data_IF_490415769325
#
_entry.id   IF_490415769325
#
_cell.length_a   1.000
_cell.length_b   1.000
_cell.length_c   1.000
_cell.angle_alpha   90.00
_cell.angle_beta   90.00
_cell.angle_gamma   90.00
#
_symmetry.space_group_name_H-M   'P 1'
#
loop_
_entity.id
_entity.type
_entity.pdbx_description
1 polymer ?
#
# COMPACT_ATOMS: atom_id res chain seq x y z
N UNK A 1 -19.32 12.55 0.82
CA UNK A 1 -18.17 12.40 -0.41
C UNK A 1 -18.56 14.07 -0.98
N UNK A 2 -17.58 14.73 -0.92
CA UNK A 2 -17.50 16.07 -1.64
C UNK A 2 -16.95 15.50 -3.10
N UNK A 3 -17.83 16.85 -4.17
CA UNK A 3 -16.98 16.90 -5.59
C UNK A 3 -15.39 16.88 -5.69
N UNK A 4 -14.46 17.60 -4.99
CA UNK A 4 -13.53 17.18 -5.10
C UNK A 4 -12.76 15.92 -4.80
N UNK A 5 -13.20 15.33 -3.96
CA UNK A 5 -12.61 14.19 -3.07
C UNK A 5 -13.41 12.74 -4.70
N UNK A 6 -14.53 13.09 -4.58
CA UNK A 6 -14.85 11.94 -5.78
C UNK A 6 -14.47 12.00 -7.01
N UNK A 7 -13.97 13.39 -7.79
CA UNK A 7 -13.28 13.94 -8.72
C UNK A 7 -11.83 12.78 -8.89
N UNK A 8 -11.04 13.12 -7.63
CA UNK A 8 -9.64 12.29 -7.17
C UNK A 8 -10.08 10.68 -7.84
N UNK A 9 -10.59 10.32 -6.47
CA UNK A 9 -11.10 8.88 -6.66
C UNK A 9 -11.52 8.43 -8.26
N UNK A 10 -12.19 9.22 -8.79
CA UNK A 10 -11.87 8.68 -10.05
C UNK A 10 -11.04 8.86 -11.32
N UNK A 11 -10.53 10.08 -11.18
CA UNK A 11 -8.86 9.55 -11.34
C UNK A 11 -8.28 8.31 -11.32
N UNK A 12 -7.92 8.22 -9.72
CA UNK A 12 -7.57 6.97 -9.84
C UNK A 12 -8.31 5.84 -10.54
N UNK A 13 -9.49 5.36 -10.52
CA UNK A 13 -9.86 4.91 -11.05
C UNK A 13 -10.12 4.42 -12.15
N UNK A 14 -10.03 6.08 -12.84
CA UNK A 14 -9.51 5.68 -14.80
C UNK A 14 -8.03 5.13 -14.99
N UNK A 15 -6.90 5.10 -14.09
CA UNK A 15 -5.40 5.11 -13.58
C UNK A 15 -5.26 3.59 -13.50
N UNK A 16 -6.21 2.63 -13.12
CA UNK A 16 -6.44 1.29 -13.25
C UNK A 16 -6.06 0.80 -14.28
N UNK A 17 -5.05 -0.37 -14.75
CA UNK A 17 -4.50 -0.45 -15.82
C UNK A 17 -5.63 -1.81 -16.52
N UNK A 18 -6.30 -1.91 -17.59
CA UNK A 18 -7.03 -2.61 -17.69
C UNK A 18 -6.38 -4.15 -18.25
N UNK A 19 -6.24 -5.15 -17.37
CA UNK A 19 -5.44 -6.42 -17.14
C UNK A 19 -6.67 -7.56 -17.37
N UNK A 20 -6.67 -8.95 -18.19
CA UNK A 20 -6.90 -10.04 -18.31
C UNK A 20 -6.64 -10.54 -16.78
N UNK A 21 -6.21 -9.87 -15.69
CA UNK A 21 -5.88 -10.75 -14.14
C UNK A 21 -6.25 -10.14 -13.35
N UNK A 22 -6.33 -10.37 -12.13
CA UNK A 22 -6.97 -9.42 -10.36
C UNK A 22 -5.73 -8.92 -10.24
N UNK A 23 -6.08 -7.16 -10.08
CA UNK A 23 -5.37 -6.34 -9.96
C UNK A 23 -4.84 -6.34 -8.39
N UNK A 24 -3.53 -5.42 -8.02
CA UNK A 24 -3.04 -5.30 -6.69
C UNK A 24 -2.55 -3.81 -6.69
N UNK A 25 -3.78 -3.29 -5.97
CA UNK A 25 -3.70 -1.25 -6.15
C UNK A 25 -3.44 -1.08 -4.47
N UNK A 26 -2.36 -0.38 -4.41
CA UNK A 26 -2.09 0.12 -3.11
C UNK A 26 -2.02 1.78 -2.80
N UNK A 27 -2.90 1.90 -2.08
CA UNK A 27 -2.68 3.61 -1.06
C UNK A 27 -1.93 3.82 -0.04
N UNK A 28 -0.28 3.70 -0.28
CA UNK A 28 0.68 4.06 0.40
C UNK A 28 0.42 5.84 1.10
N UNK A 29 1.43 6.20 2.14
CA UNK A 29 1.69 7.26 3.03
C UNK A 29 1.63 7.01 4.24
N UNK A 30 2.34 8.18 4.78
CA UNK A 30 2.55 7.82 5.76
C UNK A 30 1.11 7.80 7.08
N UNK A 31 1.81 7.62 8.35
CA UNK A 31 0.75 7.58 9.20
C UNK A 31 -0.43 8.78 9.47
N UNK A 32 -1.57 8.72 9.54
CA UNK A 32 -2.32 9.86 9.47
C UNK A 32 -2.53 10.76 8.35
N UNK A 33 -2.01 10.09 6.95
CA UNK A 33 -2.36 10.55 5.81
C UNK A 33 -3.61 9.90 5.48
N UNK A 34 -4.54 9.87 5.87
CA UNK A 34 -5.62 9.19 5.60
C UNK A 34 -6.42 7.86 4.72
N UNK A 35 -5.22 7.11 4.55
CA UNK A 35 -5.16 6.04 3.12
C UNK A 35 -6.62 5.14 3.81
N UNK A 36 -6.54 4.73 4.79
CA UNK A 36 -7.50 3.86 5.17
C UNK A 36 -8.99 4.53 4.29
N UNK A 37 -9.16 5.24 4.62
CA UNK A 37 -10.66 6.24 4.52
C UNK A 37 -10.26 6.31 2.92
N UNK A 38 -9.25 6.46 2.20
CA UNK A 38 -9.15 6.79 0.36
C UNK A 38 -9.55 5.53 -0.15
N UNK A 39 -8.56 4.63 0.54
CA UNK A 39 -8.94 3.21 -0.25
C UNK A 39 -10.47 2.73 0.23
N UNK A 40 -11.00 3.29 1.49
CA UNK A 40 -12.26 2.51 1.17
C UNK A 40 -13.24 3.10 0.35
N UNK A 41 -13.06 4.51 -0.06
CA UNK A 41 -14.22 5.22 -0.49
C UNK A 41 -13.80 4.76 -2.01
N UNK A 42 -12.52 4.74 -2.20
CA UNK A 42 -12.12 3.75 -3.84
C UNK A 42 -12.75 2.75 -4.43
N UNK A 43 -12.74 2.04 -3.07
CA UNK A 43 -13.64 0.87 -2.99
C UNK A 43 -14.73 1.03 -3.26
N UNK A 44 -15.51 1.67 -2.69
CA UNK A 44 -16.87 1.54 -2.77
C UNK A 44 -17.52 2.20 -4.33
N UNK A 45 -16.26 3.53 -4.90
CA UNK A 45 -16.52 4.23 -6.20
C UNK A 45 -16.15 3.07 -7.34
N UNK A 46 -15.44 1.79 -7.42
CA UNK A 46 -15.12 0.93 -8.17
C UNK A 46 -16.25 -0.21 -7.86
N UNK A 47 -16.77 -0.40 -6.68
CA UNK A 47 -18.10 -1.43 -6.45
C UNK A 47 -19.07 -0.73 -7.31
N UNK A 48 -19.67 0.56 -6.75
CA UNK A 48 -20.76 1.33 -7.80
C UNK A 48 -20.39 0.64 -9.10
N UNK A 49 -19.25 0.84 -9.76
CA UNK A 49 -18.92 1.01 -11.21
C UNK A 49 -19.05 -1.00 -11.71
N UNK A 50 -19.21 -1.87 -10.86
CA UNK A 50 -19.51 -3.05 -11.07
C UNK A 50 -18.09 -3.80 -10.88
N UNK A 51 -16.93 -3.23 -10.14
CA UNK A 51 -16.00 -4.52 -10.48
C UNK A 51 -15.76 -4.67 -8.81
N UNK A 52 -15.39 -6.44 -8.60
CA UNK A 52 -15.61 -7.27 -7.37
C UNK A 52 -13.73 -6.69 -6.86
N UNK A 53 -14.02 -5.82 -5.65
CA UNK A 53 -13.07 -5.04 -4.85
C UNK A 53 -13.09 -5.92 -3.40
N UNK A 54 -11.85 -6.40 -3.30
CA UNK A 54 -11.24 -6.84 -2.18
C UNK A 54 -10.69 -5.75 -1.13
N UNK A 55 -10.71 -5.37 -0.03
CA UNK A 55 -10.13 -4.53 0.81
C UNK A 55 -9.08 -5.36 1.58
N UNK A 56 -8.05 -4.85 1.98
CA UNK A 56 -7.31 -5.48 3.02
C UNK A 56 -6.36 -3.85 3.51
N UNK A 57 -5.89 -4.24 4.67
CA UNK A 57 -4.60 -3.24 5.18
C UNK A 57 -3.44 -3.89 5.68
N UNK A 58 -2.16 -3.19 5.14
CA UNK A 58 -1.00 -3.86 5.74
C UNK A 58 -1.14 -3.70 7.29
N UNK A 59 -1.94 -3.06 8.40
CA UNK A 59 -1.61 -2.98 10.02
C UNK A 59 -2.44 -4.26 10.10
N UNK A 60 -3.26 -5.01 8.99
CA UNK A 60 -3.60 -6.80 9.63
C UNK A 60 -2.42 -8.04 9.39
N UNK A 61 -1.03 -7.07 9.22
CA UNK A 61 0.27 -8.08 8.59
C UNK A 61 1.43 -7.59 9.91
N UNK A 62 0.67 -6.44 10.89
CA UNK A 62 1.82 -6.18 11.92
C UNK A 62 2.36 -7.98 12.79
N UNK A 63 3.77 -7.48 13.01
CA UNK A 63 4.06 -8.50 13.99
C UNK A 63 3.56 -8.31 14.99
N UNK A 64 3.61 -9.21 16.12
CA UNK A 64 3.18 -9.27 17.78
C UNK A 64 3.48 -8.19 18.36
N UNK A 65 2.89 -7.61 19.35
CA UNK A 65 3.37 -6.42 20.23
C UNK A 65 4.45 -6.45 20.99
N UNK A 66 4.95 -7.97 21.13
CA UNK A 66 6.07 -8.24 22.36
C UNK A 66 7.36 -8.24 20.92
N UNK A 67 7.31 -8.82 19.87
CA UNK A 67 8.30 -8.54 19.04
C UNK A 67 8.39 -6.95 18.66
N UNK A 68 7.51 -6.55 18.22
CA UNK A 68 7.62 -5.08 17.95
C UNK A 68 8.50 -4.26 18.73
N UNK A 69 8.12 -4.16 20.47
CA UNK A 69 9.12 -3.80 21.34
C UNK A 69 9.73 -4.08 21.98
N UNK A 70 9.87 -5.43 21.59
CA UNK A 70 11.61 -6.11 22.69
C UNK A 70 12.69 -5.17 22.61
N UNK A 71 12.86 -4.53 21.12
CA UNK A 71 14.37 -3.79 20.93
C UNK A 71 13.80 -2.23 20.88
N UNK A 72 12.66 -1.95 21.95
CA UNK A 72 12.30 -0.80 21.95
C UNK A 72 10.84 0.11 21.11
N UNK A 73 10.65 1.31 21.31
CA UNK A 73 9.66 1.94 20.33
C UNK A 73 10.16 3.25 20.01
N UNK A 74 11.64 3.26 18.75
CA UNK A 74 11.73 3.83 18.19
C UNK A 74 11.89 4.02 16.61
N UNK A 75 11.98 5.27 16.13
CA UNK A 75 11.87 5.13 14.26
C UNK A 75 12.24 3.93 13.99
N UNK A 76 14.03 3.13 14.29
CA UNK A 76 14.38 2.02 14.03
C UNK A 76 13.26 0.96 14.04
N UNK A 77 12.87 0.72 15.02
CA UNK A 77 12.23 -0.40 15.50
C UNK A 77 10.81 -0.34 14.65
N UNK A 78 10.17 0.59 14.61
CA UNK A 78 8.69 1.11 13.73
C UNK A 78 9.24 0.77 12.07
N UNK A 79 10.48 1.24 11.64
CA UNK A 79 10.85 0.82 10.33
C UNK A 79 11.07 -0.40 10.02
N UNK A 80 11.85 -1.54 11.06
CA UNK A 80 12.12 -2.85 10.75
C UNK A 80 11.82 -3.88 11.39
N UNK A 81 10.62 -3.53 12.25
CA UNK A 81 9.63 -4.71 12.86
C UNK A 81 8.47 -4.71 13.18
N UNK A 82 7.28 -3.33 12.12
CA UNK A 82 6.22 -2.98 12.64
C UNK A 82 5.26 -3.95 11.55
N UNK A 83 5.85 -4.76 10.56
CA UNK A 83 5.11 -6.02 9.76
C UNK A 83 5.96 -7.23 9.52
N UNK A 84 5.08 -7.78 9.11
CA UNK A 84 5.45 -9.36 8.72
C UNK A 84 5.77 -9.22 7.33
N UNK A 85 6.35 -8.88 6.56
CA UNK A 85 6.41 -8.48 4.99
C UNK A 85 6.32 -10.02 4.01
N UNK A 86 6.62 -10.78 4.99
CA UNK A 86 7.05 -12.66 4.36
C UNK A 86 5.17 -12.85 4.48
N UNK A 87 4.47 -12.96 5.52
CA UNK A 87 2.92 -13.41 5.78
C UNK A 87 2.34 -12.41 4.55
N UNK A 88 2.49 -11.40 4.34
CA UNK A 88 2.34 -10.02 3.82
C UNK A 88 2.11 -10.78 2.36
N UNK A 89 3.67 -11.16 2.00
CA UNK A 89 3.79 -11.82 0.31
C UNK A 89 2.97 -13.17 0.29
N UNK A 90 3.44 -14.49 1.41
CA UNK A 90 2.70 -15.27 1.38
C UNK A 90 1.06 -15.81 1.28
N UNK A 91 0.53 -14.83 2.08
CA UNK A 91 -1.03 -15.10 2.31
C UNK A 91 -1.99 -13.89 1.77
N UNK A 92 -1.50 -13.04 0.76
CA UNK A 92 -1.80 -12.00 0.73
C UNK A 92 -1.47 -11.98 -0.80
N UNK A 93 -0.37 -11.29 -1.24
CA UNK A 93 -0.23 -10.86 -2.38
C UNK A 93 0.16 -11.63 -3.41
N UNK A 94 0.92 -12.34 -2.68
CA UNK A 94 1.16 -14.35 -4.00
C UNK A 94 0.50 -14.85 -4.52
N UNK A 95 -0.66 -14.99 -3.51
CA UNK A 95 -2.03 -15.47 -4.53
C UNK A 95 -2.58 -14.76 -5.32
N UNK A 96 -2.74 -13.12 -4.97
CA UNK A 96 -3.18 -12.51 -6.09
C UNK A 96 -2.49 -12.51 -7.38
N UNK A 97 -1.20 -12.54 -7.65
CA UNK A 97 -0.08 -12.55 -8.27
C UNK A 97 -0.14 -14.20 -9.07
N UNK A 98 -0.67 -15.19 -8.95
CA UNK A 98 -0.75 -16.24 -8.82
C UNK A 98 -2.04 -16.36 -9.86
N UNK A 99 -3.07 -15.58 -9.35
CA UNK A 99 -4.48 -15.37 -9.92
C UNK A 99 -5.78 -15.66 -9.62
N UNK A 100 -6.76 -15.98 -10.40
CA UNK A 100 -8.36 -16.21 -9.86
C UNK A 100 -8.03 -17.50 -9.15
N UNK A 101 -9.24 -18.13 -8.07
CA UNK A 101 -9.25 -19.48 -7.31
C UNK A 101 -7.89 -19.31 -6.82
N UNK A 102 -7.01 -18.56 -6.12
CA UNK A 102 -6.17 -18.68 -5.67
C UNK A 102 -6.18 -18.49 -4.17
N UNK A 103 -6.44 -19.29 -3.10
CA UNK A 103 -6.41 -19.27 -1.26
C UNK A 103 -5.62 -18.25 -1.24
N UNK A 104 -6.19 -17.07 -0.55
CA UNK A 104 -5.67 -15.98 0.27
C UNK A 104 -6.38 -15.39 1.16
N UNK A 105 -5.26 -14.77 2.15
CA UNK A 105 -5.90 -14.26 3.72
C UNK A 105 -5.85 -12.95 3.51
N UNK A 106 -6.99 -12.47 3.81
CA UNK A 106 -6.49 -10.66 3.84
C UNK A 106 -6.10 -9.96 5.13
N UNK A 107 -6.11 -10.91 6.06
CA UNK A 107 -5.66 -10.68 7.61
C UNK A 107 -5.00 -11.71 8.23
N UNK A 108 -3.83 -11.76 9.60
CA UNK A 108 -3.02 -12.44 10.32
C UNK A 108 -2.93 -11.89 11.19
N UNK A 109 -3.84 -10.63 11.82
CA UNK A 109 -3.10 -10.63 13.07
C UNK A 109 -4.10 -9.30 13.24
N UNK A 110 -4.63 -8.99 14.48
CA UNK A 110 -5.50 -7.60 14.71
C UNK A 110 -4.77 -7.45 15.80
N UNK A 111 -4.48 -5.84 14.64
CA UNK A 111 -3.58 -4.81 15.36
C UNK A 111 -4.25 -4.55 16.69
N UNK A 112 -5.42 -3.79 17.30
CA UNK A 112 -5.91 -3.57 18.46
C UNK A 112 -5.86 -4.56 19.54
N UNK A 113 -6.19 -5.92 19.52
CA UNK A 113 -6.23 -7.04 20.31
C UNK A 113 -5.09 -7.39 20.49
N UNK A 114 -4.04 -7.57 19.49
CA UNK A 114 -3.01 -8.05 19.28
C UNK A 114 -2.88 -9.65 18.92
N UNK A 115 -3.89 -10.38 18.67
CA UNK A 115 -4.23 -11.24 18.53
C UNK A 115 -3.36 -12.07 17.08
N UNK A 116 -2.93 -13.13 17.13
CA UNK A 116 -3.13 -14.26 15.86
C UNK A 116 -4.19 -14.16 15.47
N UNK A 117 -4.82 -14.20 14.13
CA UNK A 117 -5.91 -14.88 13.58
C UNK A 117 -4.99 -15.93 12.64
N UNK A 118 -6.38 -17.08 12.67
CA UNK A 118 -6.18 -18.17 12.00
C UNK A 118 -7.88 -18.46 11.27
N UNK A 119 -8.34 -17.39 10.16
CA UNK A 119 -9.09 -17.32 9.29
C UNK A 119 -9.43 -18.16 8.05
N UNK A 120 -9.99 -18.46 7.71
CA UNK A 120 -10.51 -19.06 6.42
C UNK A 120 -10.19 -18.63 5.50
N UNK A 121 -9.04 -19.23 4.53
CA UNK A 121 -8.65 -18.24 3.42
C UNK A 121 -9.93 -18.28 2.48
N UNK A 122 -10.40 -16.93 1.58
CA UNK A 122 -10.97 -16.62 0.47
C UNK A 122 -10.13 -16.86 -0.62
N UNK A 123 -11.05 -17.75 -1.63
CA UNK A 123 -10.56 -17.50 -2.85
C UNK A 123 -10.37 -15.70 -4.06
N UNK A 124 -9.25 -15.90 -4.78
CA UNK A 124 -8.68 -14.43 -5.60
C UNK A 124 -9.94 -14.43 -6.72
N UNK A 125 -10.90 -13.37 -6.54
CA UNK A 125 -12.08 -13.28 -7.81
C UNK A 125 -11.15 -13.42 -9.32
N UNK A 126 -12.13 -13.92 -9.80
CA UNK A 126 -11.52 -14.00 -11.42
C UNK A 126 -10.94 -12.06 -12.14
N UNK A 127 -11.85 -11.36 -11.53
CA UNK A 127 -11.09 -10.20 -12.26
C UNK A 127 -11.59 -9.05 -10.93
N UNK A 128 -10.98 -9.31 -10.21
CA UNK A 128 -11.14 -8.45 -8.99
C UNK A 128 -9.81 -7.79 -8.64
N UNK A 129 -9.79 -6.06 -7.79
CA UNK A 129 -9.15 -5.53 -7.19
C UNK A 129 -9.02 -5.87 -6.28
N UNK A 130 -7.91 -5.94 -5.69
CA UNK A 130 -7.09 -6.16 -4.09
C UNK A 130 -6.73 -4.82 -4.31
N UNK A 131 -7.48 -4.20 -3.17
CA UNK A 131 -6.83 -2.36 -3.22
C UNK A 131 -6.47 -2.67 -1.56
N UNK A 132 -5.43 -2.10 -1.41
CA UNK A 132 -4.79 -2.05 -0.11
C UNK A 132 -4.40 -1.26 0.44
N UNK A 133 -4.42 -0.90 1.86
CA UNK A 133 -3.66 0.56 2.19
C UNK A 133 -2.56 0.15 3.17
N UNK A 134 -1.64 1.44 3.76
CA UNK A 134 -0.66 0.72 4.53
C UNK A 134 0.11 1.75 4.37
N UNK A 135 1.34 1.94 5.57
CA UNK A 135 2.76 2.65 5.50
C UNK A 135 3.98 1.20 5.23
N UNK A 136 5.09 2.00 4.52
CA UNK A 136 5.88 1.51 3.49
C UNK A 136 5.47 0.21 3.20
N UNK A 137 4.61 0.86 2.02
CA UNK A 137 4.26 -0.39 0.47
C UNK A 137 5.23 -0.28 -0.48
N UNK A 138 5.69 0.60 -0.52
CA UNK A 138 7.10 0.57 -1.82
C UNK A 138 8.05 -0.31 -1.34
N UNK A 139 8.30 -0.29 -0.18
CA UNK A 139 9.67 -1.21 0.07
C UNK A 139 9.68 -2.57 -1.08
N UNK A 140 11.31 -2.65 -0.79
CA UNK A 140 11.97 -3.96 -1.55
C UNK A 140 10.96 -5.13 -1.28
N UNK A 141 10.73 -5.25 -0.53
CA UNK A 141 9.83 -7.16 -0.48
C UNK A 141 8.37 -7.09 -1.58
N UNK A 142 8.04 -5.25 -0.88
CA UNK A 142 6.72 -5.73 -2.00
C UNK A 142 6.04 -5.02 -3.44
N UNK A 143 7.46 -3.37 -3.71
CA UNK A 143 7.58 -3.02 -4.87
C UNK A 143 7.46 -3.60 -6.01
N UNK A 144 7.64 -5.04 -6.20
CA UNK A 144 8.01 -5.86 -7.24
C UNK A 144 5.84 -6.16 -7.80
N UNK A 145 5.39 -5.97 -6.65
CA UNK A 145 3.69 -6.65 -6.98
C UNK A 145 2.81 -5.67 -7.34
N UNK A 146 2.71 -4.42 -7.01
CA UNK A 146 1.80 -3.55 -7.64
C UNK A 146 1.49 -3.34 -8.77
N UNK A 147 0.26 -3.33 -9.09
CA UNK A 147 -0.27 -2.52 -10.52
C UNK A 147 -0.56 -1.68 -10.80
N UNK A 148 -0.65 -0.56 -9.51
CA UNK A 148 -0.91 0.74 -9.12
C UNK A 148 -0.68 1.42 -7.93
N UNK A 149 0.18 2.10 -7.93
CA UNK A 149 0.36 2.62 -6.58
C UNK A 149 -0.02 4.30 -6.41
N UNK A 150 -0.71 4.61 -5.44
CA UNK A 150 -1.30 5.97 -5.09
C UNK A 150 -0.56 5.92 -3.63
N UNK A 151 0.22 7.49 -4.24
CA UNK A 151 0.74 7.89 -2.68
C UNK A 151 -0.17 9.00 -2.10
N UNK A 152 -0.47 8.92 -1.32
CA UNK A 152 -0.88 10.03 -0.52
C UNK A 152 0.48 10.72 0.56
N UNK A 153 0.56 12.03 0.01
CA UNK A 153 1.21 13.24 0.77
C UNK A 153 0.76 14.27 1.74
N UNK A 154 1.13 14.44 2.83
CA UNK A 154 0.47 15.31 3.61
C UNK A 154 1.60 15.60 4.61
N UNK A 155 1.51 16.83 5.06
CA UNK A 155 2.61 17.50 5.70
C UNK A 155 2.44 16.93 7.55
N UNK A 156 3.54 16.95 7.70
CA UNK A 156 3.87 16.08 8.99
C UNK A 156 3.78 16.93 10.23
N UNK A 157 2.80 18.10 10.13
CA UNK A 157 2.16 18.64 11.44
C UNK A 157 1.01 18.40 11.32
N UNK A 158 0.00 18.41 10.38
CA UNK A 158 -1.12 17.65 9.80
C UNK A 158 -1.27 16.12 9.89
N UNK A 159 -0.21 15.48 9.53
CA UNK A 159 -0.51 14.03 9.99
C UNK A 159 -0.49 14.01 11.68
N UNK A 160 0.27 14.59 12.07
CA UNK A 160 0.51 14.43 13.52
C UNK A 160 -0.44 15.02 14.46
N UNK A 161 -1.52 15.70 14.25
CA UNK A 161 -2.67 17.16 14.54
C UNK A 161 -3.85 15.48 14.48
N UNK A 162 -3.79 14.84 13.43
CA UNK A 162 -4.96 13.74 12.87
C UNK A 162 -4.65 12.80 13.89
N UNK A 163 -3.00 12.23 14.21
CA UNK A 163 -2.93 10.99 14.31
C UNK A 163 -3.30 11.32 16.21
N UNK A 164 -3.37 12.86 16.95
CA UNK A 164 -3.28 13.08 17.50
C UNK A 164 -4.92 12.95 18.36
N UNK A 165 -5.73 13.68 17.24
CA UNK A 165 -7.27 13.66 17.47
C UNK A 165 -7.80 12.34 17.18
N UNK A 166 -7.46 11.41 16.57
CA UNK A 166 -7.95 10.33 16.21
C UNK A 166 -7.18 9.04 17.87
N UNK A 167 -5.88 9.28 17.91
CA UNK A 167 -5.90 7.99 19.18
C UNK A 167 -5.80 8.79 19.97
N UNK A 168 -5.97 9.79 20.57
CA UNK A 168 -5.30 10.43 22.20
C UNK A 168 -3.95 10.99 22.54
N UNK A 169 -3.07 11.17 21.64
CA UNK A 169 -1.90 10.72 22.01
C UNK A 169 -1.35 12.33 21.57
N UNK A 170 0.00 12.78 21.88
CA UNK A 170 -0.03 14.42 21.82
C UNK A 170 0.85 15.28 20.43
N UNK A 171 -0.49 16.16 20.37
CA UNK A 171 0.29 16.90 19.00
C UNK A 171 1.19 17.94 18.69
N UNK A 172 2.14 17.16 19.16
CA UNK A 172 3.83 17.57 19.14
C UNK A 172 4.38 16.76 18.47
N UNK A 173 5.24 17.61 17.01
CA UNK A 173 5.92 16.47 15.83
C UNK A 173 6.99 16.07 16.87
N UNK A 174 7.55 16.83 18.08
CA UNK A 174 9.46 16.58 18.64
C UNK A 174 8.19 15.71 19.99
N UNK A 175 7.48 15.12 20.02
CA UNK A 175 6.65 14.48 21.35
C UNK A 175 7.47 12.96 20.76
N UNK A 176 8.61 12.31 21.72
CA UNK A 176 8.60 11.24 21.95
C UNK A 176 8.10 10.13 20.67
N UNK A 177 6.46 9.92 21.59
CA UNK A 177 5.69 9.20 20.93
C UNK A 177 5.38 9.79 18.84
N UNK A 178 5.45 10.63 19.04
CA UNK A 178 5.19 11.14 17.10
C UNK A 178 7.18 10.97 16.49
N UNK A 179 7.87 11.36 17.09
CA UNK A 179 9.03 11.04 16.19
C UNK A 179 9.72 9.74 15.91
N UNK A 180 8.94 8.65 16.54
CA UNK A 180 9.26 7.19 16.21
C UNK A 180 8.43 6.88 14.51
N UNK A 181 7.53 7.51 14.53
CA UNK A 181 6.74 7.62 13.33
C UNK A 181 7.58 8.67 12.06
N UNK A 182 7.81 9.74 12.55
CA UNK A 182 8.34 10.71 11.59
C UNK A 182 10.05 9.91 11.34
N UNK A 183 10.80 9.72 12.23
CA UNK A 183 12.37 8.84 11.87
C UNK A 183 11.82 7.50 11.01
N UNK A 184 10.81 6.87 11.64
CA UNK A 184 10.65 5.69 10.45
C UNK A 184 10.44 6.11 9.13
N UNK A 185 9.69 7.48 8.85
CA UNK A 185 9.16 7.87 7.82
C UNK A 185 10.29 8.08 6.77
N UNK A 186 11.40 9.12 7.49
CA UNK A 186 13.11 9.36 6.95
C UNK A 186 13.63 8.22 6.42
N UNK A 187 13.39 7.13 7.49
CA UNK A 187 14.48 6.08 6.85
C UNK A 187 13.79 5.10 5.59
N UNK A 188 12.33 5.20 5.47
CA UNK A 188 11.84 4.97 4.43
C UNK A 188 11.94 5.62 3.22
N UNK A 189 11.72 6.95 3.18
CA UNK A 189 12.33 7.95 1.91
C UNK A 189 13.47 7.53 1.78
N UNK A 190 14.13 7.34 2.27
CA UNK A 190 15.55 7.03 2.18
C UNK A 190 16.56 5.84 1.39
N UNK A 191 15.36 4.59 2.03
CA UNK A 191 15.77 3.59 1.60
C UNK A 191 14.62 3.33 -0.07
N UNK A 192 13.59 4.04 0.46
CA UNK A 192 12.57 3.46 -1.25
C UNK A 192 12.65 5.29 -1.34
N UNK A 193 11.85 5.75 -2.59
CA UNK A 193 11.70 6.68 -3.13
C UNK A 193 10.29 7.29 -3.32
N UNK A 194 9.17 6.95 -2.19
CA UNK A 194 7.58 6.54 -2.46
C UNK A 194 7.21 7.32 -3.41
N UNK A 195 7.90 8.84 -3.29
CA UNK A 195 6.72 9.73 -3.89
C UNK A 195 7.38 9.87 -5.78
N UNK A 196 8.61 8.99 -5.67
CA UNK A 196 8.91 9.72 -7.05
C UNK A 196 8.37 7.99 -7.52
N UNK A 197 8.50 6.78 -7.05
CA UNK A 197 7.95 5.83 -7.25
C UNK A 197 6.32 5.52 -7.24
N UNK A 198 5.44 6.08 -7.01
CA UNK A 198 4.18 6.27 -7.18
C UNK A 198 3.69 6.30 -8.21
N UNK A 199 2.75 5.96 -9.03
CA UNK A 199 1.95 6.28 -10.32
C UNK A 199 1.16 7.38 -10.58
N UNK A 200 0.49 7.67 -8.62
CA UNK A 200 -0.20 9.24 -8.36
C UNK A 200 0.07 9.38 -7.40
N UNK A 201 0.49 10.97 -7.29
CA UNK A 201 0.90 11.32 -6.18
C UNK A 201 -0.57 12.09 -5.93
N UNK A 202 -1.38 12.01 -4.22
CA UNK A 202 -2.17 12.91 -4.16
C UNK A 202 -1.94 13.66 -2.84
N UNK A 203 -2.53 15.26 -3.04
CA UNK A 203 -2.42 15.82 -1.55
C UNK A 203 -3.30 15.56 -0.94
N UNK A 204 -3.06 15.37 0.01
CA UNK A 204 -4.23 15.01 1.22
C UNK A 204 -4.50 15.87 2.26
N UNK A 205 -3.83 17.12 2.21
CA UNK A 205 -3.90 18.04 3.27
C UNK A 205 -5.42 17.86 3.64
N UNK A 206 -5.88 18.47 2.74
CA UNK A 206 -7.81 18.87 3.20
C UNK A 206 -8.09 17.15 2.80
N UNK A 207 -9.09 15.92 3.07
CA UNK A 207 -9.55 15.47 2.94
C UNK A 207 -10.71 15.24 2.28
N UNK A 208 -11.29 16.59 2.37
CA UNK A 208 -12.41 17.27 1.66
C UNK A 208 -12.25 17.60 0.43
N UNK A 209 -11.09 18.04 0.14
CA UNK A 209 -10.48 18.89 -1.01
C UNK A 209 -8.96 18.41 -1.41
N UNK A 210 -8.99 17.22 -1.57
CA UNK A 210 -7.87 16.86 -2.39
C UNK A 210 -7.35 16.64 -3.89
N UNK A 211 -5.97 16.56 -4.39
CA UNK A 211 -5.87 16.95 -5.90
C UNK A 211 -4.62 16.12 -6.44
N UNK A 212 -4.73 15.93 -7.40
CA UNK A 212 -3.67 14.72 -8.04
C UNK A 212 -2.69 16.19 -8.28
N UNK A 213 -1.37 15.82 -7.41
CA UNK A 213 -0.14 16.83 -7.50
C UNK A 213 0.76 16.80 -9.25
N UNK A 214 0.76 14.84 -9.37
CA UNK A 214 1.56 14.29 -10.36
C UNK A 214 1.16 13.17 -11.01
N UNK A 215 1.51 12.99 -12.32
CA UNK A 215 1.48 11.47 -12.58
C UNK A 215 3.18 11.44 -13.07
N UNK A 216 3.80 10.50 -12.85
CA UNK A 216 4.99 10.11 -13.79
C UNK A 216 4.88 10.20 -15.48
N UNK A 217 5.71 10.68 -15.81
CA UNK A 217 5.68 10.95 -17.51
C UNK A 217 5.85 9.17 -17.90
N UNK A 218 6.54 8.41 -16.77
CA UNK A 218 6.21 6.83 -17.60
C UNK A 218 6.88 6.38 -15.82
N UNK A 219 6.16 5.05 -15.32
CA UNK A 219 6.41 4.53 -13.98
C UNK A 219 7.24 3.92 -14.01
N UNK A 220 8.52 3.96 -12.70
CA UNK A 220 9.31 3.58 -12.40
C UNK A 220 9.62 2.26 -12.63
N UNK A 221 10.82 1.40 -14.18
CA UNK A 221 10.56 0.14 -14.20
C UNK A 221 9.39 -0.21 -15.78
N UNK A 222 8.64 0.69 -15.77
CA UNK A 222 7.65 0.47 -17.10
C UNK A 222 8.46 1.87 -18.40
N UNK A 223 8.27 0.99 -19.41
CA UNK A 223 8.28 1.88 -20.82
C UNK A 223 6.76 2.17 -21.63
N UNK A 224 6.66 3.03 -22.19
CA UNK A 224 5.99 3.31 -23.57
C UNK A 224 6.25 2.69 -24.60
N UNK A 225 5.27 2.14 -25.11
CA UNK A 225 5.50 1.15 -26.69
C UNK A 225 4.14 1.71 -27.36
N UNK A 226 4.44 1.45 -29.08
CA UNK A 226 2.87 1.71 -29.24
C UNK A 226 2.13 1.08 -29.47
N UNK A 227 2.01 -0.06 -29.00
CA UNK A 227 0.72 -0.94 -28.02
C UNK A 227 0.47 -0.73 -26.67
N UNK A 228 0.67 0.10 -25.88
CA UNK A 228 0.65 0.29 -24.32
C UNK A 228 2.27 0.69 -23.50
N UNK A 229 1.77 0.15 -22.10
CA UNK A 229 2.73 0.55 -20.90
C UNK A 229 3.32 -0.84 -20.81
N UNK A 230 4.78 -0.90 -20.61
CA UNK A 230 5.18 -2.37 -20.56
C UNK A 230 6.15 -2.60 -20.03
N UNK A 231 6.43 -3.33 -18.32
CA UNK A 231 7.52 -3.20 -17.71
C UNK A 231 8.50 -3.71 -17.47
N UNK A 232 9.49 -3.79 -17.78
CA UNK A 232 11.02 -4.01 -17.88
C UNK A 232 11.83 -4.50 -16.55
N UNK A 233 11.20 -5.58 -16.05
CA UNK A 233 12.41 -5.69 -14.70
C UNK A 233 13.97 -6.42 -14.79
N UNK A 234 14.82 -5.62 -14.75
CA UNK A 234 16.42 -5.68 -15.01
C UNK A 234 16.20 -6.43 -14.11
N UNK A 235 17.32 -7.93 -13.88
CA UNK A 235 17.35 -8.74 -12.75
C UNK A 235 18.65 -9.11 -13.59
N UNK A 236 19.74 -10.19 -12.86
CA UNK A 236 20.79 -10.59 -12.90
C UNK A 236 20.49 -11.89 -13.56
N UNK A 237 21.38 -12.48 -14.65
CA UNK A 237 20.94 -13.36 -15.48
C UNK A 237 20.87 -14.80 -14.65
N UNK A 238 21.65 -14.57 -13.97
CA UNK A 238 21.02 -16.25 -13.05
C UNK A 238 19.52 -15.92 -12.45
N UNK A 239 19.08 -14.88 -12.21
CA UNK A 239 17.76 -14.99 -11.52
C UNK A 239 16.80 -14.59 -12.26
N UNK A 240 16.68 -14.20 -13.63
CA UNK A 240 15.96 -13.93 -15.13
C UNK A 240 16.01 -15.63 -15.60
N UNK A 241 17.03 -16.48 -15.18
CA UNK A 241 17.01 -17.89 -15.63
C UNK A 241 16.18 -19.05 -14.74
N UNK A 242 16.34 -18.52 -13.23
CA UNK A 242 15.31 -19.08 -12.48
C UNK A 242 13.71 -18.67 -12.55
N UNK A 243 13.80 -17.31 -13.08
CA UNK A 243 12.04 -16.53 -12.88
C UNK A 243 11.45 -17.73 -14.16
N UNK A 244 12.10 -17.33 -15.16
CA UNK A 244 11.70 -17.74 -16.52
C UNK A 244 11.75 -19.81 -16.18
N UNK A 245 12.38 -20.28 -15.49
CA UNK A 245 12.53 -21.71 -15.41
C UNK A 245 11.10 -21.67 -14.42
N UNK A 246 10.79 -20.94 -13.12
CA UNK A 246 9.76 -20.79 -12.74
C UNK A 246 8.06 -20.43 -13.26
N UNK A 247 8.37 -19.69 -14.73
CA UNK A 247 6.92 -19.84 -15.18
C UNK A 247 7.00 -20.41 -16.48
N UNK A 248 8.00 -21.37 -16.75
CA UNK A 248 7.81 -22.21 -18.01
C UNK A 248 7.41 -21.96 -19.56
N UNK A 249 7.59 -22.91 -20.32
CA UNK A 249 7.07 -22.55 -21.49
C UNK A 249 5.57 -22.20 -21.58
#
# INVERSE_FOLDING_TARGET
MTPERRAVLAEVAGALPDLDRPLLVVVDGADGAGKTWFADDLAALLGEAGRAVVRASLDDFHHPKAYRHEAGRTGETVWSRSFDYRAVRHELLDPWCRGAGTPYRPRVHDLATDAVLDEPPADVPEHGVLLVDGVFAQRAELSGCWDLVVWLEVPDEERVRRMADRDGVPPDVDHPDQRRYLEAQRLYRAAADPVADADLVVDNADPGRPFVVGRPVVPSGWHRTPHGLRRVVTTDTETAARINRLLGE
#
